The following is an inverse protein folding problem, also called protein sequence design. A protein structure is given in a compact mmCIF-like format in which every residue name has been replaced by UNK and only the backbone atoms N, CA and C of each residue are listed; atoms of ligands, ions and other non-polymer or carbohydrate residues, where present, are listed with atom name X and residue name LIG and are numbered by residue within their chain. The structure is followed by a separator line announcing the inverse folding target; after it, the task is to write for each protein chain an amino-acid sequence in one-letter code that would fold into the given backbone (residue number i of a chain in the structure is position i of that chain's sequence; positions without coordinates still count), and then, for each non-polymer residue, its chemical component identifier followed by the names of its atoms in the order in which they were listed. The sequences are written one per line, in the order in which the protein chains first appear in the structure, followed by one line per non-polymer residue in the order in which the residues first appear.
data_IF_871097257375
#
_entry.id   IF_871097257375
#
_cell.length_a   1.000
_cell.length_b   1.000
_cell.length_c   1.000
_cell.angle_alpha   90.00
_cell.angle_beta   90.00
_cell.angle_gamma   90.00
#
_symmetry.space_group_name_H-M   'P 1'
#
loop_
_entity.id
_entity.type
_entity.pdbx_description
1 polymer ?
#
# COMPACT_ATOMS: atom_id res chain seq x y z
N UNK A 1 30.78 34.48 -6.20
CA UNK A 1 31.50 32.56 -5.90
C UNK A 1 29.67 32.59 -5.04
N UNK A 2 28.77 32.29 -5.62
CA UNK A 2 28.07 31.78 -4.69
C UNK A 2 27.76 30.47 -3.82
N UNK A 3 27.11 29.56 -3.62
CA UNK A 3 26.65 28.82 -2.77
C UNK A 3 25.47 27.86 -2.90
N UNK A 4 24.85 26.62 -3.43
CA UNK A 4 23.90 25.53 -2.96
C UNK A 4 23.73 25.26 -2.02
N UNK A 5 22.72 25.38 -1.45
CA UNK A 5 22.16 24.69 -0.25
C UNK A 5 21.69 23.27 -0.77
N UNK A 6 22.34 22.69 -0.21
CA UNK A 6 21.79 20.96 -0.35
C UNK A 6 21.16 20.45 1.37
N UNK A 7 20.19 19.53 1.24
CA UNK A 7 19.47 19.18 2.22
C UNK A 7 20.10 17.93 3.15
N UNK A 8 19.25 17.29 3.61
CA UNK A 8 19.81 16.10 4.68
C UNK A 8 20.07 15.20 4.17
N UNK A 9 19.52 14.90 2.79
CA UNK A 9 19.17 13.52 1.42
C UNK A 9 20.66 14.36 0.37
N UNK A 10 21.46 15.28 0.59
CA UNK A 10 22.45 15.57 0.18
C UNK A 10 22.03 16.13 -1.73
N UNK A 11 20.95 16.63 -1.50
CA UNK A 11 20.08 17.23 -2.88
C UNK A 11 20.03 18.60 -2.56
N UNK A 12 20.23 19.37 -3.87
CA UNK A 12 20.55 21.19 -3.76
C UNK A 12 18.46 21.63 -3.75
N UNK A 13 18.98 22.45 -2.90
CA UNK A 13 17.34 22.97 -2.58
C UNK A 13 17.33 24.27 -2.69
N UNK A 14 18.31 25.15 -2.87
CA UNK A 14 18.11 26.38 -2.96
C UNK A 14 19.78 26.95 -3.07
N UNK A 15 19.80 28.49 -3.05
CA UNK A 15 21.41 28.92 -3.64
C UNK A 15 21.25 30.40 -2.93
N UNK A 16 22.39 30.87 -2.75
CA UNK A 16 22.24 32.24 -1.93
C UNK A 16 24.02 32.72 -2.76
N UNK A 17 23.79 34.21 -2.33
CA UNK A 17 25.27 34.78 -2.58
C UNK A 17 25.94 34.74 -1.54
N UNK A 18 25.69 34.63 -0.32
CA UNK A 18 26.80 34.60 0.90
C UNK A 18 26.50 33.42 1.40
N UNK A 19 27.45 33.28 2.52
CA UNK A 19 27.88 32.28 3.40
C UNK A 19 26.59 32.89 4.32
N UNK A 20 26.17 31.52 5.20
CA UNK A 20 25.40 31.97 6.71
C UNK A 20 25.08 30.42 7.14
N UNK A 21 24.89 30.66 8.22
CA UNK A 21 24.35 28.98 9.33
C UNK A 21 22.93 29.04 8.41
N UNK A 22 23.22 27.06 7.88
CA UNK A 22 21.65 26.63 7.36
C UNK A 22 20.96 26.16 8.45
N UNK A 23 19.76 25.55 8.32
CA UNK A 23 19.39 25.11 9.43
C UNK A 23 19.88 23.77 9.43
N UNK A 24 19.06 22.82 10.66
CA UNK A 24 19.39 22.01 10.97
C UNK A 24 19.82 21.12 9.64
N UNK A 25 20.54 20.02 9.48
CA UNK A 25 20.56 18.63 8.49
C UNK A 25 20.88 19.18 6.84
N UNK A 26 21.35 21.03 6.59
CA UNK A 26 21.18 21.76 5.65
C UNK A 26 22.73 21.83 5.49
N UNK A 27 23.59 21.79 4.00
CA UNK A 27 24.97 22.21 4.09
C UNK A 27 25.07 23.15 2.66
N UNK A 28 25.91 24.36 2.79
CA UNK A 28 26.45 25.01 1.91
C UNK A 28 27.38 24.86 0.80
N UNK A 29 27.29 24.48 -0.36
CA UNK A 29 28.36 23.84 -0.98
C UNK A 29 28.72 25.14 -2.34
N UNK A 30 30.01 25.05 -2.97
CA UNK A 30 30.12 26.20 -3.67
C UNK A 30 29.66 25.77 -5.31
N UNK A 31 28.97 26.93 -5.86
CA UNK A 31 27.98 26.54 -7.21
C UNK A 31 28.77 27.12 -8.41
N UNK A 32 29.94 26.41 -8.29
CA UNK A 32 31.07 26.28 -9.74
C UNK A 32 31.14 25.06 -9.79
N UNK A 33 30.24 24.09 -9.43
CA UNK A 33 30.13 22.38 -9.60
C UNK A 33 28.61 22.67 -10.14
N UNK A 34 28.69 22.08 -11.48
CA UNK A 34 27.64 21.46 -12.53
C UNK A 34 26.82 20.52 -11.84
N UNK A 35 25.49 20.36 -11.32
CA UNK A 35 24.81 19.06 -11.00
C UNK A 35 23.83 18.80 -11.64
N UNK A 36 23.38 17.63 -11.62
CA UNK A 36 22.22 17.30 -12.35
C UNK A 36 20.72 17.50 -11.27
N UNK A 37 19.55 18.08 -11.01
CA UNK A 37 18.86 18.78 -10.85
C UNK A 37 18.42 16.98 -9.11
N UNK A 38 18.23 17.43 -8.43
CA UNK A 38 17.94 16.22 -7.80
C UNK A 38 18.51 15.18 -7.41
N UNK A 39 19.70 15.13 -8.15
CA UNK A 39 20.49 14.60 -7.59
C UNK A 39 21.62 14.13 -6.15
N UNK A 40 21.30 13.21 -5.40
CA UNK A 40 22.79 13.67 -4.32
C UNK A 40 23.62 13.63 -4.37
N UNK A 41 24.31 14.71 -3.70
CA UNK A 41 25.84 15.22 -3.58
C UNK A 41 26.73 14.52 -2.90
N UNK A 42 28.10 14.66 -2.41
CA UNK A 42 28.92 14.69 -1.25
C UNK A 42 30.60 14.34 -2.27
N UNK A 43 31.01 14.64 -0.99
CA UNK A 43 32.19 15.11 -0.98
C UNK A 43 33.64 14.17 -1.22
N UNK A 44 34.17 14.19 -1.84
CA UNK A 44 35.10 12.85 -2.33
C UNK A 44 36.52 12.85 -1.47
N UNK A 45 36.35 13.96 -1.16
CA UNK A 45 37.90 14.29 -0.47
C UNK A 45 38.43 15.36 -1.53
N UNK A 46 38.38 15.74 -2.58
CA UNK A 46 38.79 16.76 -3.88
C UNK A 46 37.81 17.06 -4.28
N UNK A 47 36.97 16.81 -4.52
CA UNK A 47 35.71 17.71 -5.01
C UNK A 47 34.54 17.09 -4.75
N UNK A 48 33.11 18.28 -5.45
CA UNK A 48 31.71 17.22 -5.02
C UNK A 48 30.91 16.39 -6.46
N UNK A 49 31.21 15.48 -6.05
CA UNK A 49 30.34 14.27 -6.76
C UNK A 49 29.25 14.21 -6.81
N UNK A 50 28.64 12.89 -7.24
CA UNK A 50 26.82 12.78 -7.34
C UNK A 50 27.25 11.20 -6.73
N UNK A 51 26.46 11.21 -5.35
CA UNK A 51 26.28 10.46 -4.58
C UNK A 51 25.39 9.35 -4.97
N UNK A 52 26.16 8.13 -5.78
CA UNK A 52 25.79 6.88 -6.00
C UNK A 52 25.20 6.07 -5.30
N UNK A 53 25.67 6.13 -4.28
CA UNK A 53 25.34 4.90 -3.38
C UNK A 53 23.67 5.03 -2.39
N UNK A 54 23.86 6.81 -2.09
CA UNK A 54 22.54 7.44 -1.36
C UNK A 54 21.56 7.63 -2.70
N UNK A 55 22.01 7.88 -3.97
CA UNK A 55 20.64 7.57 -4.91
C UNK A 55 20.39 6.10 -4.11
N UNK A 56 20.73 4.76 -4.52
CA UNK A 56 20.73 3.70 -4.49
C UNK A 56 20.19 3.37 -3.15
N UNK A 57 19.89 4.06 -2.51
CA UNK A 57 19.77 3.82 -0.45
C UNK A 57 18.37 4.88 -0.62
N UNK A 58 17.99 5.77 -1.61
CA UNK A 58 16.93 6.72 -1.38
C UNK A 58 15.86 5.92 -2.41
N UNK A 59 16.59 5.63 -3.49
CA UNK A 59 15.20 4.78 -4.54
C UNK A 59 14.72 3.83 -4.17
N UNK A 60 15.59 2.63 -3.15
CA UNK A 60 15.21 1.44 -2.43
C UNK A 60 14.43 2.13 -1.34
N UNK A 61 14.10 2.95 -0.39
CA UNK A 61 13.54 3.69 0.35
C UNK A 61 12.28 4.02 -0.01
N UNK A 62 12.33 4.78 -1.17
CA UNK A 62 10.92 4.77 -2.17
C UNK A 62 10.08 3.59 -2.28
N UNK A 63 10.81 2.70 -2.90
CA UNK A 63 10.11 1.55 -3.45
C UNK A 63 9.34 0.81 -1.67
N UNK A 64 10.32 0.88 -0.79
CA UNK A 64 9.06 0.37 0.58
C UNK A 64 7.92 1.19 0.97
N UNK A 65 8.79 2.62 0.90
CA UNK A 65 7.29 3.72 0.99
C UNK A 65 6.12 3.63 0.40
N UNK A 66 6.28 3.02 -1.09
CA UNK A 66 5.20 3.26 -1.57
C UNK A 66 4.84 1.78 -1.68
N UNK A 67 5.22 0.56 -1.51
CA UNK A 67 4.86 -0.83 -1.12
C UNK A 67 3.87 -0.41 0.45
N UNK A 68 4.20 0.03 1.28
CA UNK A 68 3.57 -0.10 2.59
C UNK A 68 2.25 1.02 2.05
N UNK A 69 2.27 2.05 1.31
CA UNK A 69 1.29 2.19 1.39
C UNK A 69 0.11 2.04 0.38
N UNK A 70 0.54 1.80 -0.72
CA UNK A 70 -0.33 0.02 -1.97
C UNK A 70 -1.08 -0.70 -0.60
N UNK A 71 -0.47 -1.43 0.56
CA UNK A 71 -0.57 -2.23 1.93
C UNK A 71 -1.74 -1.41 2.12
N UNK A 72 -1.43 0.17 2.60
CA UNK A 72 -2.58 0.73 3.89
C UNK A 72 -3.65 0.79 2.17
N UNK A 73 -3.41 1.25 1.69
CA UNK A 73 -4.32 1.67 0.18
C UNK A 73 -5.45 0.74 0.00
N UNK A 74 -4.81 -0.66 0.06
CA UNK A 74 -5.88 -1.93 0.09
C UNK A 74 -6.53 -2.58 1.33
N UNK A 75 -6.04 -2.26 1.95
CA UNK A 75 -6.78 -2.25 3.52
C UNK A 75 -7.97 -1.12 3.18
N UNK A 76 -7.91 0.02 3.20
CA UNK A 76 -9.08 0.78 2.90
C UNK A 76 -10.26 0.13 2.14
N UNK A 77 -9.92 0.06 1.04
CA UNK A 77 -10.63 -1.01 -0.05
C UNK A 77 -11.62 -2.06 1.11
N UNK A 78 -10.93 -2.93 1.56
CA UNK A 78 -11.38 -3.99 2.67
C UNK A 78 -12.33 -3.32 3.72
N UNK A 79 -12.20 -2.33 3.85
CA UNK A 79 -12.74 -1.75 5.29
C UNK A 79 -14.09 -1.49 4.27
N UNK A 80 -14.34 -0.84 3.40
CA UNK A 80 -15.67 -0.31 2.27
C UNK A 80 -16.47 -1.79 2.47
N UNK A 81 -15.97 -2.91 2.22
CA UNK A 81 -16.63 -4.19 1.93
C UNK A 81 -17.39 -4.33 3.30
N UNK A 82 -16.27 -4.15 4.70
CA UNK A 82 -16.96 -4.65 6.06
C UNK A 82 -17.58 -3.89 6.96
N UNK A 83 -18.25 -2.57 5.68
CA UNK A 83 -18.84 -1.74 6.98
C UNK A 83 -20.20 -1.89 6.87
N UNK A 84 -20.14 -1.93 8.13
CA UNK A 84 -21.55 -2.44 9.29
C UNK A 84 -21.57 -3.46 9.88
N UNK A 85 -20.50 -4.39 9.22
CA UNK A 85 -20.15 -5.59 10.23
C UNK A 85 -19.60 -5.47 11.31
N UNK A 86 -20.36 -5.95 12.60
CA UNK A 86 -19.44 -5.95 14.10
C UNK A 86 -18.21 -6.81 13.73
N UNK A 87 -17.09 -6.65 14.91
CA UNK A 87 -16.03 -7.45 14.57
C UNK A 87 -16.06 -8.90 14.77
N UNK A 88 -17.07 -8.39 15.99
CA UNK A 88 -17.47 -10.50 16.65
C UNK A 88 -17.71 -11.06 15.08
N UNK A 89 -18.78 -10.37 13.97
CA UNK A 89 -19.01 -11.08 13.17
C UNK A 89 -18.03 -11.28 11.78
N UNK A 90 -17.59 -10.46 11.84
CA UNK A 90 -16.46 -10.35 11.10
C UNK A 90 -15.23 -11.96 11.34
N UNK A 91 -14.89 -11.73 12.35
CA UNK A 91 -14.22 -13.07 12.85
C UNK A 91 -14.99 -14.41 12.55
N UNK A 92 -16.30 -14.13 12.64
CA UNK A 92 -17.25 -15.29 12.26
C UNK A 92 -17.08 -16.17 11.24
N UNK A 93 -16.61 -15.46 9.77
CA UNK A 93 -17.54 -15.60 8.41
C UNK A 93 -16.97 -16.71 8.21
N UNK A 94 -15.11 -17.04 8.56
CA UNK A 94 -14.89 -18.16 8.22
C UNK A 94 -15.57 -19.41 8.62
N UNK A 95 -16.23 -19.32 9.85
CA UNK A 95 -16.61 -20.50 10.53
C UNK A 95 -18.47 -20.94 9.79
N UNK A 96 -18.86 -19.56 9.77
CA UNK A 96 -20.52 -19.49 8.93
C UNK A 96 -19.84 -19.90 7.70
N UNK A 97 -19.14 -19.95 6.57
CA UNK A 97 -18.96 -20.45 5.46
C UNK A 97 -18.52 -21.95 5.80
N UNK A 98 -17.25 -21.55 6.33
CA UNK A 98 -17.70 -23.66 6.61
C UNK A 98 -18.45 -24.64 6.97
N UNK A 99 -19.15 -24.11 8.03
CA UNK A 99 -20.77 -24.82 8.25
C UNK A 99 -21.83 -24.86 7.01
N UNK A 100 -21.20 -23.88 6.61
CA UNK A 100 -22.56 -23.73 5.24
C UNK A 100 -22.14 -24.94 4.26
N UNK A 101 -21.05 -24.89 3.86
CA UNK A 101 -20.10 -25.59 2.79
C UNK A 101 -20.24 -27.48 3.58
N UNK A 102 -19.88 -27.31 4.93
CA UNK A 102 -20.51 -28.48 5.42
C UNK A 102 -21.24 -29.44 5.15
N UNK A 103 -22.34 -28.71 5.54
CA UNK A 103 -23.85 -28.67 5.37
C UNK A 103 -24.25 -29.09 4.26
N UNK A 104 -23.83 -27.74 3.06
CA UNK A 104 -23.96 -28.70 1.30
C UNK A 104 -23.63 -29.74 0.83
N UNK A 105 -22.34 -30.20 1.48
CA UNK A 105 -21.72 -31.19 0.84
C UNK A 105 -22.80 -32.77 2.23
N UNK A 106 -23.20 -32.32 3.35
CA UNK A 106 -23.77 -33.35 3.86
C UNK A 106 -24.69 -33.36 4.84
N UNK A 107 -25.95 -32.84 4.64
CA UNK A 107 -26.94 -32.44 5.54
C UNK A 107 -27.15 -32.74 7.15
N UNK A 108 -26.39 -33.94 7.40
CA UNK A 108 -26.37 -34.23 8.36
C UNK A 108 -24.92 -34.02 9.39
N UNK A 109 -23.89 -32.73 8.46
CA UNK A 109 -23.03 -32.42 9.29
C UNK A 109 -23.49 -31.03 10.24
N UNK A 110 -22.74 -31.03 11.60
CA UNK A 110 -23.05 -30.22 12.49
C UNK A 110 -22.56 -28.56 11.97
N UNK A 111 -23.65 -27.66 12.26
CA UNK A 111 -23.54 -26.09 11.94
C UNK A 111 -24.49 -25.28 12.85
N UNK A 112 -23.40 -25.53 14.21
CA UNK A 112 -24.05 -25.30 15.43
C UNK A 112 -24.52 -23.23 15.61
N UNK A 113 -23.34 -22.82 14.66
CA UNK A 113 -23.41 -21.50 15.19
C UNK A 113 -24.76 -20.89 13.80
N UNK A 114 -24.32 -21.20 12.78
CA UNK A 114 -25.42 -21.16 11.46
C UNK A 114 -26.90 -21.03 12.50
N UNK A 115 -27.16 -22.65 13.05
CA UNK A 115 -28.37 -23.26 13.84
C UNK A 115 -29.00 -21.75 14.62
N UNK A 116 -28.08 -21.78 15.80
CA UNK A 116 -27.87 -20.48 16.59
C UNK A 116 -28.23 -19.01 16.17
N UNK A 117 -27.80 -18.99 14.90
CA UNK A 117 -27.86 -17.56 14.23
C UNK A 117 -29.45 -17.55 13.27
N UNK A 118 -29.63 -18.52 12.84
CA UNK A 118 -31.29 -18.72 12.11
C UNK A 118 -32.29 -18.65 13.15
N UNK A 119 -32.08 -19.39 14.50
CA UNK A 119 -32.78 -19.45 15.60
C UNK A 119 -32.98 -18.34 15.89
N UNK A 120 -32.48 -17.05 16.18
CA UNK A 120 -32.73 -15.71 16.76
C UNK A 120 -32.99 -15.06 15.53
N UNK A 121 -32.43 -14.91 14.30
CA UNK A 121 -32.95 -14.57 13.45
C UNK A 121 -34.67 -14.85 13.06
N UNK A 122 -35.20 -15.91 13.62
CA UNK A 122 -36.31 -16.18 12.73
C UNK A 122 -36.46 -16.91 11.78
N UNK A 123 -34.96 -16.94 10.58
CA UNK A 123 -35.21 -17.31 9.66
C UNK A 123 -34.99 -19.16 9.12
N UNK A 124 -35.13 -19.18 8.07
CA UNK A 124 -35.24 -20.77 7.82
C UNK A 124 -33.72 -21.22 7.66
N UNK A 125 -33.06 -22.31 8.45
CA UNK A 125 -31.70 -22.43 8.16
C UNK A 125 -31.03 -22.72 7.29
N UNK A 126 -32.19 -23.26 6.23
CA UNK A 126 -31.29 -23.41 4.42
C UNK A 126 -31.04 -22.17 4.03
N UNK A 127 -32.67 -21.40 4.36
CA UNK A 127 -31.96 -19.67 4.02
C UNK A 127 -30.89 -19.41 4.02
N UNK A 128 -30.64 -19.31 5.50
CA UNK A 128 -29.33 -18.84 5.87
C UNK A 128 -28.17 -19.34 5.14
N UNK A 129 -28.20 -20.84 5.11
CA UNK A 129 -26.95 -21.44 4.41
C UNK A 129 -27.15 -20.79 3.11
N UNK A 130 -27.94 -20.72 2.71
CA UNK A 130 -27.75 -20.43 1.16
C UNK A 130 -26.92 -18.29 1.19
N UNK A 131 -27.56 -17.89 1.63
CA UNK A 131 -26.90 -16.45 2.44
C UNK A 131 -25.85 -16.31 2.51
N UNK A 132 -25.36 -17.42 3.49
CA UNK A 132 -23.65 -17.20 4.28
C UNK A 132 -23.01 -17.79 2.57
N UNK A 133 -22.97 -18.96 1.92
CA UNK A 133 -22.63 -19.03 1.02
C UNK A 133 -22.78 -18.00 -0.42
N UNK A 134 -23.54 -17.80 -0.57
CA UNK A 134 -23.74 -16.25 -1.69
C UNK A 134 -22.68 -15.04 -1.61
N UNK A 135 -23.07 -14.71 0.00
CA UNK A 135 -21.77 -13.52 0.39
C UNK A 135 -20.82 -14.09 0.45
N UNK A 136 -20.34 -15.30 1.23
CA UNK A 136 -18.75 -15.62 0.69
C UNK A 136 -18.35 -15.23 -0.11
N UNK A 137 -19.47 -15.95 -1.02
CA UNK A 137 -18.78 -15.71 -2.53
C UNK A 137 -18.64 -14.69 -3.32
N UNK A 138 -19.29 -13.63 -2.91
CA UNK A 138 -19.20 -12.07 -3.41
C UNK A 138 -18.15 -11.44 -2.74
N UNK A 139 -17.65 -11.67 -1.50
CA UNK A 139 -16.79 -11.53 -0.64
C UNK A 139 -14.90 -12.02 -1.56
N UNK A 140 -15.32 -13.30 -1.48
CA UNK A 140 -14.15 -13.95 -1.90
C UNK A 140 -13.20 -13.32 -3.43
N UNK A 141 -14.49 -12.99 -4.36
CA UNK A 141 -13.97 -12.54 -5.83
C UNK A 141 -13.77 -10.98 -5.18
N UNK A 142 -14.40 -10.29 -4.43
CA UNK A 142 -14.16 -8.63 -3.91
C UNK A 142 -12.82 -8.56 -3.66
N UNK A 143 -12.31 -9.09 -2.23
CA UNK A 143 -11.58 -9.62 -2.16
C UNK A 143 -9.83 -10.11 -2.75
N UNK A 144 -10.43 -10.84 -3.58
CA UNK A 144 -9.41 -11.23 -4.51
C UNK A 144 -9.14 -10.09 -5.73
N UNK A 145 -9.86 -9.32 -6.20
CA UNK A 145 -9.43 -8.32 -7.08
C UNK A 145 -8.67 -7.28 -6.24
N UNK A 146 -8.76 -7.05 -5.04
CA UNK A 146 -8.55 -5.91 -4.35
C UNK A 146 -6.54 -6.63 -4.14
N UNK A 147 -6.71 -8.00 -3.78
CA UNK A 147 -4.86 -8.91 -2.98
C UNK A 147 -4.59 -8.51 -4.23
N UNK A 148 -4.88 -9.21 -5.62
CA UNK A 148 -4.16 -9.42 -7.08
C UNK A 148 -4.07 -7.76 -7.83
N UNK A 149 -4.81 -6.82 -7.46
CA UNK A 149 -4.27 -5.53 -7.92
C UNK A 149 -2.64 -4.84 -6.85
N UNK A 150 -3.25 -5.17 -5.74
CA UNK A 150 -1.74 -5.13 -4.92
C UNK A 150 -0.98 -5.78 -5.31
N UNK A 151 -0.55 -6.76 -5.18
CA UNK A 151 0.33 -7.54 -5.85
C UNK A 151 0.64 -7.27 -6.68
N UNK A 152 -0.21 -6.73 -7.96
CA UNK A 152 0.67 -6.09 -9.33
C UNK A 152 0.98 -5.36 -8.83
N UNK A 153 0.89 -3.94 -8.09
CA UNK A 153 1.88 -2.88 -7.97
C UNK A 153 2.87 -3.17 -7.58
N UNK A 154 2.90 -4.28 -6.48
CA UNK A 154 4.30 -4.58 -5.86
C UNK A 154 5.13 -4.84 -6.86
N UNK A 155 4.82 -6.17 -7.25
CA UNK A 155 5.37 -6.35 -8.75
C UNK A 155 6.30 -4.98 -9.39
N UNK A 156 5.46 -4.54 -9.82
CA UNK A 156 5.68 -3.16 -10.44
C UNK A 156 7.29 -2.31 -9.69
N UNK A 157 6.74 -2.53 -8.80
CA UNK A 157 7.43 -1.03 -7.95
C UNK A 157 8.90 -2.28 -7.56
N UNK A 158 8.87 -3.32 -7.56
CA UNK A 158 9.66 -4.74 -7.22
C UNK A 158 10.80 -4.44 -8.70
N UNK A 159 10.22 -4.54 -9.70
CA UNK A 159 10.43 -4.40 -10.75
C UNK A 159 11.22 -3.28 -11.48
N UNK A 160 10.73 -1.96 -10.56
CA UNK A 160 11.42 -0.61 -11.26
C UNK A 160 12.89 0.05 -10.87
N UNK A 161 13.35 0.43 -12.55
CA UNK A 161 14.16 0.80 -12.52
C UNK A 161 14.67 1.98 -12.22
N UNK A 162 14.30 3.13 -12.22
CA UNK A 162 14.26 4.48 -12.22
C UNK A 162 12.99 5.24 -11.69
N UNK A 163 13.62 6.44 -11.52
CA UNK A 163 12.38 7.14 -10.32
C UNK A 163 11.04 7.47 -11.19
N UNK A 164 11.33 7.54 -12.69
CA UNK A 164 10.03 8.10 -13.23
C UNK A 164 9.08 7.46 -13.01
N UNK A 165 9.65 5.83 -13.32
CA UNK A 165 8.58 4.08 -13.24
C UNK A 165 7.87 4.35 -11.81
N UNK A 166 8.82 4.73 -10.89
CA UNK A 166 8.39 4.93 -9.63
C UNK A 166 6.69 5.76 -9.53
N UNK A 167 7.52 6.81 -10.29
CA UNK A 167 6.24 8.03 -10.14
C UNK A 167 4.97 7.80 -10.60
N UNK A 168 5.75 6.90 -11.68
CA UNK A 168 4.10 6.56 -12.54
C UNK A 168 3.60 5.76 -11.83
N UNK A 169 4.28 4.62 -11.46
CA UNK A 169 3.08 3.83 -10.40
C UNK A 169 2.58 4.13 -9.57
N UNK A 170 3.30 5.47 -8.94
CA UNK A 170 2.74 5.86 -7.90
C UNK A 170 1.29 6.52 -8.09
N UNK A 171 1.32 7.26 -8.91
CA UNK A 171 0.12 8.06 -9.60
C UNK A 171 -1.10 7.09 -10.28
N UNK A 172 -0.74 5.74 -10.60
CA UNK A 172 -1.42 4.96 -10.90
C UNK A 172 -1.97 4.36 -9.94
N UNK A 173 -1.37 3.97 -8.56
CA UNK A 173 -1.70 3.48 -7.25
C UNK A 173 -2.78 4.90 -6.53
N UNK A 174 -2.29 5.81 -6.76
CA UNK A 174 -3.46 7.12 -6.07
C UNK A 174 -4.78 7.21 -7.27
N UNK A 175 -4.57 6.97 -8.37
CA UNK A 175 -5.95 6.92 -9.31
C UNK A 175 -6.97 5.51 -9.15
N UNK A 176 -5.76 4.31 -8.13
CA UNK A 176 -6.60 3.17 -7.84
C UNK A 176 -7.98 3.41 -6.99
N UNK A 177 -8.92 3.13 -8.09
CA UNK A 177 -10.69 3.50 -7.21
C UNK A 177 -11.07 1.72 -7.05
N UNK A 178 -11.50 1.56 -6.30
CA UNK A 178 -12.02 -0.08 -6.33
C UNK A 178 -13.83 0.34 -6.25
N UNK A 179 -14.29 -0.20 -7.62
CA UNK A 179 -16.01 0.22 -8.03
C UNK A 179 -16.50 -1.26 -7.45
N UNK A 180 -17.19 -1.55 -6.61
CA UNK A 180 -18.45 -2.56 -5.96
C UNK A 180 -19.25 -2.76 -7.49
N UNK A 181 -18.95 -3.90 -8.10
CA UNK A 181 -19.71 -4.46 -9.25
C UNK A 181 -21.23 -3.97 -8.71
N UNK A 182 -22.44 -3.78 -9.42
CA UNK A 182 -23.44 -3.70 -8.89
C UNK A 182 -23.86 -4.97 -8.93
#
# INVERSE_FOLDING_TARGET
MGFNIIDEKGRIVGWSYARFETADGQQLIPDDVEFEEGKPVRWDGSQWVVDEERMAELFKQRQEELIAHIATKADSFKDVLLKGYPQTEIESFYRQEKEALAYQANPEAPAPMLRQIAEQRGLPFEVLVQKVLEKSAHFAVLVGVIIGQRQKFEDRILSAENEEQLTKIENEVQAWQFNTPQ
#
